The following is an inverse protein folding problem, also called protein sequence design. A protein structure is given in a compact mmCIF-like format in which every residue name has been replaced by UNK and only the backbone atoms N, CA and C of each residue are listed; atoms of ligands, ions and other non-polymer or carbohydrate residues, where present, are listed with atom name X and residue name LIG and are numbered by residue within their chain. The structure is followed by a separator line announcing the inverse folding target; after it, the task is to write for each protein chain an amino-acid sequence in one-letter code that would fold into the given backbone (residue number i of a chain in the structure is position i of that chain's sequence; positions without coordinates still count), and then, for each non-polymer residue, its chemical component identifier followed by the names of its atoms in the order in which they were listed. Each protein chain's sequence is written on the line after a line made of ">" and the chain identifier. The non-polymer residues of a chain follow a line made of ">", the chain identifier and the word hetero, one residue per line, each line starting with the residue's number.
data_IF_560911845810
#
_entry.id   IF_560911845810
#
_cell.length_a   1.000
_cell.length_b   1.000
_cell.length_c   1.000
_cell.angle_alpha   90.00
_cell.angle_beta   90.00
_cell.angle_gamma   90.00
#
_symmetry.space_group_name_H-M   'P 1'
#
loop_
_entity.id
_entity.type
_entity.pdbx_description
1 polymer ?
#
# COMPACT_ATOMS: atom_id res chain seq x y z
N UNK A 1 22.25 -17.42 -13.51
CA UNK A 1 21.07 -17.19 -13.57
C UNK A 1 20.61 -16.40 -13.47
N UNK A 2 19.53 -15.99 -14.60
CA UNK A 2 18.47 -14.84 -14.62
C UNK A 2 17.94 -14.82 -13.50
N UNK A 3 17.50 -13.77 -12.51
CA UNK A 3 16.62 -13.89 -11.42
C UNK A 3 15.66 -13.52 -11.95
N UNK A 4 14.65 -14.82 -12.46
CA UNK A 4 13.36 -14.69 -12.56
C UNK A 4 13.01 -14.30 -11.04
N UNK A 5 11.74 -12.93 -11.33
CA UNK A 5 11.12 -12.41 -10.17
C UNK A 5 10.37 -13.48 -9.54
N UNK A 6 10.60 -14.18 -8.29
CA UNK A 6 9.66 -14.77 -7.58
C UNK A 6 7.86 -14.21 -7.52
N UNK A 7 7.20 -14.31 -8.58
CA UNK A 7 6.00 -13.91 -8.29
C UNK A 7 5.15 -14.34 -6.94
N UNK A 8 4.21 -13.79 -6.53
CA UNK A 8 3.60 -14.08 -5.02
C UNK A 8 2.01 -13.80 -5.46
N UNK A 9 0.98 -14.60 -4.80
CA UNK A 9 0.18 -14.67 -5.44
C UNK A 9 -1.10 -13.34 -4.66
N UNK A 10 -1.72 -12.91 -5.10
CA UNK A 10 -2.59 -11.69 -4.98
C UNK A 10 -3.26 -12.13 -3.49
N UNK A 11 -4.31 -11.69 -2.77
CA UNK A 11 -4.81 -11.60 -1.85
C UNK A 11 -6.04 -12.46 -2.24
N UNK A 12 -6.70 -12.74 -3.19
CA UNK A 12 -8.01 -13.19 -3.81
C UNK A 12 -7.55 -14.70 -4.31
N UNK A 13 -5.91 -15.21 -3.94
CA UNK A 13 -5.59 -16.43 -4.49
C UNK A 13 -4.38 -17.19 -3.75
N UNK A 14 -4.62 -16.71 -2.61
CA UNK A 14 -4.00 -17.28 -1.09
C UNK A 14 -4.86 -17.03 0.18
N UNK A 15 -4.33 -17.95 0.82
CA UNK A 15 -5.04 -17.74 2.57
C UNK A 15 -4.05 -16.68 3.01
N UNK A 16 -4.50 -15.96 4.08
CA UNK A 16 -4.15 -15.06 5.13
C UNK A 16 -4.78 -14.26 5.98
N UNK A 17 -4.20 -13.67 6.37
CA UNK A 17 -5.42 -12.67 7.47
C UNK A 17 -4.60 -11.08 7.44
N UNK A 18 -5.87 -10.30 7.61
CA UNK A 18 -5.51 -8.72 7.87
C UNK A 18 -6.31 -8.70 9.08
N UNK A 19 -5.30 -7.45 10.01
CA UNK A 19 -5.94 -6.65 10.77
C UNK A 19 -6.13 -5.46 10.38
N UNK A 20 -7.81 -5.13 10.80
CA UNK A 20 -8.12 -3.72 10.31
C UNK A 20 -7.89 -2.34 11.42
N UNK A 21 -8.81 -1.71 11.15
CA UNK A 21 -8.12 -0.08 11.79
C UNK A 21 -8.72 -0.27 13.45
N UNK A 22 -9.42 -1.17 13.50
CA UNK A 22 -9.49 -1.52 14.44
C UNK A 22 -9.15 -2.57 15.55
N UNK A 23 -8.31 -3.33 15.16
CA UNK A 23 -7.58 -4.01 15.41
C UNK A 23 -8.20 -5.85 15.67
N UNK A 24 -9.51 -5.78 14.36
CA UNK A 24 -9.61 -6.92 14.44
C UNK A 24 -9.11 -7.74 13.23
N UNK A 25 -8.59 -9.23 13.52
CA UNK A 25 -8.38 -10.01 12.45
C UNK A 25 -9.12 -10.84 12.17
N UNK A 26 -8.89 -10.27 11.22
CA UNK A 26 -10.13 -11.07 9.82
C UNK A 26 -8.84 -12.73 8.66
N UNK A 27 -9.56 -13.57 9.09
CA UNK A 27 -9.31 -14.45 8.10
C UNK A 27 -9.56 -14.76 7.16
N UNK A 28 -9.17 -14.91 5.32
CA UNK A 28 -9.75 -15.48 4.63
C UNK A 28 -8.91 -16.94 3.94
N UNK A 29 -9.75 -17.14 2.77
CA UNK A 29 -9.04 -18.32 1.83
C UNK A 29 -8.91 -17.86 0.31
N UNK A 30 -7.67 -18.22 0.17
CA UNK A 30 -7.83 -17.99 -1.45
C UNK A 30 -9.22 -18.48 -2.59
N UNK A 31 -9.74 -17.36 -3.21
CA UNK A 31 -11.14 -17.51 -3.82
C UNK A 31 -10.63 -18.15 -4.91
N UNK A 32 -9.35 -17.76 -5.96
CA UNK A 32 -9.10 -18.50 -7.32
C UNK A 32 -7.84 -18.96 -6.84
N UNK A 33 -6.94 -19.88 -7.92
CA UNK A 33 -5.83 -20.44 -8.25
C UNK A 33 -4.96 -19.28 -8.48
N UNK A 34 -3.57 -19.03 -7.53
CA UNK A 34 -2.51 -18.24 -8.27
C UNK A 34 -2.70 -18.24 -9.83
N UNK A 35 -2.01 -17.21 -10.38
CA UNK A 35 -1.32 -17.23 -11.56
C UNK A 35 -0.13 -17.82 -11.75
N UNK A 36 -0.07 -19.05 -12.74
CA UNK A 36 0.89 -19.13 -13.52
C UNK A 36 2.23 -19.52 -12.36
N UNK A 37 3.08 -19.25 -12.40
CA UNK A 37 4.30 -19.94 -11.41
C UNK A 37 3.85 -19.15 -10.04
N UNK A 38 2.90 -18.30 -9.80
CA UNK A 38 2.98 -17.87 -8.48
C UNK A 38 2.78 -18.31 -7.47
N UNK A 39 3.06 -18.38 -6.47
CA UNK A 39 3.54 -19.00 -5.14
C UNK A 39 2.62 -18.05 -4.08
N UNK A 40 1.96 -18.73 -2.93
CA UNK A 40 1.57 -17.15 -1.51
C UNK A 40 3.04 -17.14 -1.21
N UNK A 41 3.21 -15.71 -0.47
CA UNK A 41 4.03 -15.01 -0.09
C UNK A 41 5.12 -15.79 1.23
N UNK A 42 3.97 -16.39 1.91
CA UNK A 42 4.66 -17.36 3.13
C UNK A 42 5.16 -18.83 3.09
N UNK A 43 4.58 -19.39 1.87
CA UNK A 43 5.48 -20.47 1.27
C UNK A 43 6.70 -19.83 0.84
N UNK A 44 6.90 -18.32 -0.08
CA UNK A 44 7.93 -18.34 -0.93
C UNK A 44 9.02 -17.62 0.86
N UNK A 45 8.56 -17.38 1.41
CA UNK A 45 9.53 -16.71 2.69
C UNK A 45 9.68 -18.13 3.39
N UNK A 46 8.99 -19.36 3.49
CA UNK A 46 9.46 -19.93 4.23
C UNK A 46 10.66 -21.00 3.43
N UNK A 47 10.54 -21.06 2.10
CA UNK A 47 11.77 -21.98 1.16
C UNK A 47 12.58 -21.04 1.13
N UNK A 48 12.48 -19.80 1.17
CA UNK A 48 13.74 -18.98 1.14
C UNK A 48 15.00 -18.96 2.94
N UNK A 49 13.83 -19.04 3.85
CA UNK A 49 14.49 -19.09 5.21
C UNK A 49 15.30 -20.56 5.10
N UNK A 50 14.58 -21.61 4.85
CA UNK A 50 14.97 -22.91 4.46
C UNK A 50 16.21 -23.02 3.33
N UNK A 51 16.40 -22.20 2.47
CA UNK A 51 17.44 -22.34 1.51
C UNK A 51 18.68 -21.22 2.03
N UNK A 52 18.46 -20.52 3.03
CA UNK A 52 19.23 -19.53 3.65
C UNK A 52 20.00 -20.15 4.93
N UNK A 53 19.26 -21.84 5.15
CA UNK A 53 19.35 -22.84 6.83
C UNK A 53 18.89 -21.20 7.71
N UNK A 54 17.95 -21.18 7.77
CA UNK A 54 17.81 -19.56 8.77
C UNK A 54 16.48 -20.88 10.03
N UNK A 55 16.90 -20.68 10.97
CA UNK A 55 15.52 -21.53 12.06
C UNK A 55 14.59 -20.88 12.14
N UNK A 56 13.53 -21.37 12.16
CA UNK A 56 12.02 -21.00 12.59
C UNK A 56 10.95 -20.59 11.40
N UNK A 57 11.20 -21.61 10.24
CA UNK A 57 10.58 -21.31 8.78
C UNK A 57 10.38 -22.51 8.58
N UNK A 58 9.48 -23.69 9.78
CA UNK A 58 9.38 -25.08 9.72
C UNK A 58 7.82 -24.85 9.40
N UNK A 59 6.72 -23.65 9.36
CA UNK A 59 5.40 -23.94 9.18
C UNK A 59 4.90 -24.89 7.71
N UNK A 60 4.17 -25.35 7.96
CA UNK A 60 3.29 -25.69 7.10
C UNK A 60 1.54 -25.27 6.38
N UNK A 61 1.34 -24.56 7.44
CA UNK A 61 0.06 -23.94 7.54
C UNK A 61 -0.03 -22.24 7.33
N UNK A 62 -0.63 -21.54 7.08
CA UNK A 62 -0.64 -20.47 6.72
C UNK A 62 -0.79 -19.68 7.88
N UNK A 63 -1.70 -20.18 8.85
CA UNK A 63 -2.85 -20.18 10.26
C UNK A 63 -1.95 -20.75 11.25
N UNK A 64 -0.72 -21.35 11.09
CA UNK A 64 0.51 -21.31 12.54
C UNK A 64 1.27 -20.06 12.04
N UNK A 65 1.57 -19.59 11.37
CA UNK A 65 2.12 -18.14 11.26
C UNK A 65 1.39 -17.39 11.96
N UNK A 66 -0.30 -17.44 11.28
CA UNK A 66 -0.94 -16.24 11.97
C UNK A 66 -1.03 -16.46 13.89
N UNK A 67 -1.17 -17.64 13.97
CA UNK A 67 -1.30 -18.07 15.57
C UNK A 67 0.08 -17.59 15.81
N UNK A 68 1.17 -17.76 15.67
CA UNK A 68 2.09 -17.30 16.20
C UNK A 68 2.65 -16.09 16.40
N UNK A 69 2.04 -15.21 15.29
CA UNK A 69 2.08 -13.42 15.38
C UNK A 69 0.93 -13.27 16.80
N UNK A 70 -0.41 -13.80 16.42
CA UNK A 70 -1.08 -13.09 17.42
C UNK A 70 -0.91 -13.73 19.21
N UNK A 71 -0.15 -14.56 19.27
CA UNK A 71 0.39 -15.09 20.50
C UNK A 71 1.37 -14.08 20.99
N UNK A 72 2.55 -13.26 19.69
CA UNK A 72 3.53 -12.40 20.15
C UNK A 72 2.62 -11.19 20.69
N UNK A 73 1.28 -10.61 19.68
CA UNK A 73 0.50 -9.71 19.86
C UNK A 73 -0.43 -10.04 20.78
N UNK A 74 -0.24 -10.72 21.67
CA UNK A 74 -1.03 -11.27 23.15
C UNK A 74 -1.38 -9.70 23.62
N UNK A 75 -2.19 -9.52 24.18
CA UNK A 75 -2.49 -7.93 25.04
C UNK A 75 -2.12 -6.87 24.46
N UNK A 76 -2.09 -6.48 22.73
CA UNK A 76 -1.48 -5.35 22.38
C UNK A 76 -2.77 -4.61 21.80
N UNK A 77 -2.79 -3.20 22.62
CA UNK A 77 -4.39 -2.56 22.29
C UNK A 77 -3.70 -1.51 20.95
N UNK A 78 -4.38 -1.76 20.13
CA UNK A 78 -4.36 -0.37 19.29
C UNK A 78 -4.63 0.67 20.01
N UNK A 79 -3.41 1.65 19.50
CA UNK A 79 -3.37 3.48 20.20
C UNK A 79 -3.60 3.98 19.19
N UNK A 80 -4.78 4.06 18.60
CA UNK A 80 -5.43 5.18 17.45
C UNK A 80 -5.89 6.59 18.19
N UNK A 81 -5.30 7.24 19.60
CA UNK A 81 -5.43 8.37 19.86
C UNK A 81 -4.57 9.25 19.30
N UNK A 82 -5.13 10.19 18.23
CA UNK A 82 -4.38 10.98 17.69
C UNK A 82 -3.41 11.83 18.84
N UNK A 83 -2.67 11.31 18.83
CA UNK A 83 -1.77 12.34 20.22
C UNK A 83 -1.78 13.72 19.84
N UNK A 84 -1.54 14.43 21.24
CA UNK A 84 -1.90 15.96 20.56
C UNK A 84 -0.25 16.35 20.69
N UNK A 85 0.04 16.88 19.02
CA UNK A 85 1.26 17.17 18.64
C UNK A 85 0.67 19.02 19.50
N UNK A 86 1.39 19.20 20.60
CA UNK A 86 1.06 20.23 20.67
C UNK A 86 1.72 21.66 20.29
N UNK A 87 2.90 21.44 19.32
CA UNK A 87 3.40 22.25 18.13
C UNK A 87 4.03 21.07 17.16
N UNK A 88 4.15 21.51 15.96
CA UNK A 88 4.97 21.00 14.96
C UNK A 88 5.50 22.56 14.28
N UNK A 89 6.89 22.39 14.90
CA UNK A 89 6.90 23.80 14.02
C UNK A 89 7.25 22.94 12.46
N UNK A 90 6.48 24.20 11.89
CA UNK A 90 7.00 23.61 10.33
C UNK A 90 7.84 25.03 10.06
N UNK A 91 9.22 24.41 9.08
CA UNK A 91 9.67 24.78 8.87
C UNK A 91 9.42 25.26 7.65
N UNK A 92 9.60 26.66 8.44
CA UNK A 92 9.21 27.81 7.36
C UNK A 92 10.48 28.08 6.40
N UNK A 93 10.13 26.52 5.23
CA UNK A 93 10.89 26.93 4.08
C UNK A 93 10.53 28.72 3.20
N UNK A 94 11.23 29.40 2.68
CA UNK A 94 11.05 30.17 2.63
C UNK A 94 10.45 30.28 1.08
N UNK A 95 9.62 29.27 0.31
CA UNK A 95 9.10 29.28 -0.48
C UNK A 95 7.60 30.05 -0.20
N UNK A 96 7.11 31.15 -1.01
CA UNK A 96 5.77 31.46 -1.16
C UNK A 96 4.69 30.50 -1.63
N UNK A 97 4.87 29.23 -1.98
CA UNK A 97 3.95 28.39 -2.44
C UNK A 97 4.53 27.06 -2.08
N UNK A 98 3.42 26.12 -1.37
CA UNK A 98 3.49 24.74 -1.29
C UNK A 98 2.39 23.86 -2.05
N UNK A 99 3.24 22.41 -2.30
CA UNK A 99 2.79 21.70 -2.94
C UNK A 99 1.69 21.01 -2.01
N UNK A 100 0.14 21.15 -2.16
CA UNK A 100 -0.55 20.06 -1.77
C UNK A 100 -0.76 18.54 -2.52
N UNK A 101 -0.45 17.80 -1.85
CA UNK A 101 -0.76 16.21 -2.46
C UNK A 101 -1.43 15.28 -2.15
N UNK A 102 -2.66 15.04 -2.56
CA UNK A 102 -3.43 14.43 -2.18
C UNK A 102 -2.83 12.64 -3.11
N UNK A 103 -3.41 11.62 -2.25
CA UNK A 103 -2.90 10.48 -2.88
C UNK A 103 -4.00 10.19 -3.76
N UNK A 104 -4.50 9.62 -4.83
CA UNK A 104 -5.67 9.56 -5.54
C UNK A 104 -5.77 8.18 -5.39
N UNK A 105 -7.54 7.64 -5.35
CA UNK A 105 -7.98 6.65 -4.71
C UNK A 105 -7.54 5.45 -5.58
N UNK A 106 -7.79 6.21 -6.62
CA UNK A 106 -7.22 4.57 -8.08
C UNK A 106 -5.95 4.90 -8.11
N UNK A 107 -4.92 4.85 -7.14
CA UNK A 107 -3.47 4.87 -6.97
C UNK A 107 -2.91 4.06 -5.71
N UNK A 108 -3.53 4.03 -4.74
CA UNK A 108 -3.35 3.14 -3.54
C UNK A 108 -2.27 2.24 -3.43
N UNK A 109 -2.83 1.34 -4.41
CA UNK A 109 -1.83 0.14 -4.37
C UNK A 109 -1.74 -0.58 -5.82
N UNK A 110 -1.26 -1.44 -6.10
CA UNK A 110 -1.61 -1.98 -7.47
C UNK A 110 -1.47 -2.74 -8.30
N UNK A 111 -3.22 -3.35 -7.67
CA UNK A 111 -4.05 -3.73 -8.09
C UNK A 111 -5.01 -2.44 -8.54
N UNK A 112 -5.68 -2.03 -7.57
CA UNK A 112 -6.32 -0.46 -8.28
C UNK A 112 -5.48 0.32 -9.30
N UNK A 113 -4.61 0.48 -9.11
CA UNK A 113 -3.33 1.28 -10.38
C UNK A 113 -3.28 0.83 -11.84
N UNK A 114 -3.88 -0.93 -12.07
CA UNK A 114 -3.55 -1.78 -12.86
C UNK A 114 -5.20 -1.99 -13.27
N UNK A 115 -6.34 -1.98 -12.38
CA UNK A 115 -7.74 -2.19 -12.61
C UNK A 115 -7.91 -0.89 -13.68
N UNK A 116 -8.23 -1.42 -15.15
CA UNK A 116 -8.52 -0.71 -16.13
C UNK A 116 -10.15 -0.01 -16.00
N UNK A 117 -10.93 -1.01 -15.54
CA UNK A 117 -12.12 -0.86 -15.11
C UNK A 117 -12.32 0.63 -14.04
N UNK A 118 -11.41 0.54 -13.07
CA UNK A 118 -11.37 1.84 -12.11
C UNK A 118 -10.96 2.60 -12.95
N UNK A 119 -9.52 2.94 -13.67
CA UNK A 119 -8.95 4.14 -14.08
C UNK A 119 -9.78 4.40 -15.49
N UNK A 120 -11.12 3.90 -15.72
CA UNK A 120 -11.67 4.29 -16.81
C UNK A 120 -12.79 5.40 -16.24
N UNK A 121 -12.93 5.27 -14.97
CA UNK A 121 -13.83 5.97 -14.40
C UNK A 121 -13.71 7.91 -14.09
N UNK A 122 -14.71 8.94 -13.86
CA UNK A 122 -13.49 9.89 -13.85
C UNK A 122 -13.36 10.37 -12.64
N UNK A 123 -13.09 9.39 -11.35
CA UNK A 123 -12.41 9.29 -10.44
C UNK A 123 -11.04 9.40 -11.00
N UNK A 124 -10.17 8.50 -11.50
CA UNK A 124 -9.25 8.30 -11.85
C UNK A 124 -8.48 9.43 -12.82
N UNK A 125 -8.86 10.75 -12.50
CA UNK A 125 -8.33 12.06 -12.87
C UNK A 125 -7.13 11.79 -12.76
N UNK A 126 -6.39 12.42 -13.80
CA UNK A 126 -4.82 12.56 -14.63
C UNK A 126 -4.06 13.12 -13.32
N UNK A 127 -3.13 13.15 -12.71
CA UNK A 127 -2.19 14.12 -11.86
C UNK A 127 -1.91 15.34 -12.44
N UNK A 128 -2.71 15.98 -12.08
CA UNK A 128 -2.80 17.69 -12.70
C UNK A 128 -2.58 18.52 -11.45
N UNK A 129 -1.25 19.43 -11.36
CA UNK A 129 -1.10 20.71 -10.86
C UNK A 129 -2.35 21.85 -10.88
N UNK A 130 -3.31 22.33 -9.59
CA UNK A 130 -3.87 23.25 -9.97
C UNK A 130 -3.78 24.59 -9.31
N UNK A 131 -3.22 26.01 -9.52
CA UNK A 131 -2.68 27.21 -8.95
C UNK A 131 -4.38 27.91 -9.17
N UNK A 132 -3.89 29.04 -8.38
CA UNK A 132 -5.02 29.94 -8.84
C UNK A 132 -4.42 30.80 -9.84
N UNK A 133 -5.00 31.38 -10.37
CA UNK A 133 -4.77 31.80 -12.17
C UNK A 133 -3.97 33.11 -11.33
N UNK A 134 -3.95 33.57 -10.78
CA UNK A 134 -3.55 35.36 -10.05
C UNK A 134 -1.94 34.92 -9.94
N UNK A 135 -1.58 33.79 -8.76
CA UNK A 135 -0.63 33.20 -8.57
C UNK A 135 0.18 32.69 -9.54
N UNK A 136 -0.70 32.13 -10.36
CA UNK A 136 -0.05 31.58 -11.27
C UNK A 136 1.09 32.37 -12.01
N UNK A 137 -0.21 33.65 -12.52
CA UNK A 137 0.61 35.38 -13.36
C UNK A 137 1.72 35.60 -12.62
N UNK A 138 1.70 35.25 -11.70
CA UNK A 138 2.83 35.93 -10.60
C UNK A 138 4.05 35.17 -10.93
N UNK A 139 3.94 33.63 -10.64
CA UNK A 139 4.94 32.88 -11.16
C UNK A 139 5.74 32.24 -12.23
N UNK A 140 4.93 33.42 -13.41
CA UNK A 140 5.58 32.92 -14.71
C UNK A 140 4.92 32.64 -15.43
N UNK A 141 3.84 32.18 -14.80
CA UNK A 141 3.35 30.41 -15.91
C UNK A 141 2.19 30.71 -16.43
N UNK A 142 1.96 31.90 -17.16
CA UNK A 142 0.95 32.56 -17.70
C UNK A 142 0.33 31.55 -19.27
N UNK A 143 1.13 31.17 -19.61
CA UNK A 143 1.25 30.44 -20.86
C UNK A 143 0.78 28.73 -20.95
N UNK A 144 0.82 28.49 -19.56
CA UNK A 144 0.84 27.14 -19.62
C UNK A 144 -0.71 26.46 -20.04
N UNK A 145 -1.02 25.34 -20.47
CA UNK A 145 -2.07 24.98 -21.17
C UNK A 145 -3.17 24.36 -19.63
N UNK A 146 -4.50 25.39 -19.27
CA UNK A 146 -5.36 24.87 -17.98
C UNK A 146 -5.89 23.51 -18.77
N UNK A 147 -5.57 22.45 -18.15
CA UNK A 147 -6.28 20.98 -18.29
C UNK A 147 -7.66 21.45 -18.27
N UNK A 148 -8.68 21.35 -19.48
CA UNK A 148 -9.61 21.41 -19.52
C UNK A 148 -10.32 20.32 -18.34
N UNK A 149 -11.51 20.93 -17.71
CA UNK A 149 -12.63 19.94 -16.88
C UNK A 149 -12.63 18.62 -17.32
#
# INVERSE_FOLDING_TARGET
>A
VPISSCPVAAFAETAGSYVNAAGEWQSFRGAVKPQGEARPAWKVLRVLGNLLDLQGFDYTACEEVRDELAAVCDGAIPDNQVGRVESVELASGGSSLMRVGEVPIYASDLLVRQAKSLQQTGDARAALIRVNGKVARQAGAGGWRLGGR
#
